data_IF_744321975811
#
_entry.id   IF_744321975811
#
_cell.length_a   1.000
_cell.length_b   1.000
_cell.length_c   1.000
_cell.angle_alpha   90.00
_cell.angle_beta   90.00
_cell.angle_gamma   90.00
#
_symmetry.space_group_name_H-M   'P 1'
#
loop_
_entity.id
_entity.type
_entity.pdbx_description
1 polymer ?
#
# COMPACT_ATOMS: atom_id res chain seq x y z
N UNK A 1 -40.32 6.45 14.15
CA UNK A 1 -39.87 5.14 13.51
C UNK A 1 -38.45 5.97 12.35
N UNK A 2 -37.45 5.17 12.82
CA UNK A 2 -36.45 5.75 12.29
C UNK A 2 -35.63 4.59 11.47
N UNK A 3 -35.99 4.69 10.10
CA UNK A 3 -35.73 3.30 9.09
C UNK A 3 -34.23 3.77 8.88
N UNK A 4 -33.39 2.98 9.42
CA UNK A 4 -32.20 2.99 9.59
C UNK A 4 -31.66 2.39 7.82
N UNK A 5 -31.12 3.48 6.88
CA UNK A 5 -31.08 3.00 6.16
C UNK A 5 -29.76 1.93 6.08
N UNK A 6 -29.44 0.99 6.14
CA UNK A 6 -28.58 -0.01 5.71
C UNK A 6 -27.45 0.05 5.15
N UNK A 7 -27.13 0.65 4.39
CA UNK A 7 -25.78 0.83 2.99
C UNK A 7 -25.55 -0.23 2.80
N UNK A 8 -26.09 -1.38 2.43
CA UNK A 8 -25.52 -2.39 1.57
C UNK A 8 -24.48 -1.81 0.85
N UNK A 9 -23.04 -2.28 1.17
CA UNK A 9 -21.51 -2.12 0.29
C UNK A 9 -21.57 -3.86 -0.30
N UNK A 10 -21.86 -3.36 -1.75
CA UNK A 10 -20.92 -4.45 -2.39
C UNK A 10 -19.72 -4.46 -2.58
N UNK A 11 -18.87 -6.16 -2.33
CA UNK A 11 -17.37 -6.04 -2.57
C UNK A 11 -17.06 -7.47 -3.71
N UNK A 12 -16.17 -6.76 -4.08
CA UNK A 12 -16.03 -7.59 -5.36
C UNK A 12 -14.39 -7.81 -4.89
N UNK A 13 -14.39 -9.21 -4.66
CA UNK A 13 -12.57 -9.89 -4.60
C UNK A 13 -12.06 -9.81 -6.02
N UNK A 14 -11.18 -9.09 -5.98
CA UNK A 14 -9.76 -9.50 -6.92
C UNK A 14 -8.38 -10.00 -6.90
N UNK A 15 -7.99 -10.72 -7.43
CA UNK A 15 -6.72 -11.25 -7.41
C UNK A 15 -5.31 -10.19 -7.48
N UNK A 16 -5.09 -10.38 -6.19
CA UNK A 16 -3.49 -9.47 -6.23
C UNK A 16 -2.94 -9.03 -7.70
N UNK A 17 -2.74 -9.98 -8.55
CA UNK A 17 -1.91 -9.92 -9.84
C UNK A 17 -2.43 -9.64 -10.51
N UNK A 18 -3.89 -9.19 -10.42
CA UNK A 18 -4.29 -8.10 -11.85
C UNK A 18 -4.20 -6.60 -11.40
N UNK A 19 -4.19 -6.30 -10.74
CA UNK A 19 -3.94 -4.86 -10.05
C UNK A 19 -2.59 -4.59 -10.12
N UNK A 20 -2.94 -2.90 -11.26
CA UNK A 20 -1.36 -2.76 -12.00
C UNK A 20 -1.56 -1.78 -11.07
N UNK A 21 -2.04 -0.66 -10.49
CA UNK A 21 -1.81 0.22 -9.92
C UNK A 21 -3.23 0.92 -8.96
N UNK A 22 -3.14 1.29 -8.02
CA UNK A 22 -4.15 1.77 -6.74
C UNK A 22 -3.96 3.32 -6.62
N UNK A 23 -5.28 3.73 -6.35
CA UNK A 23 -5.51 5.11 -6.11
C UNK A 23 -4.88 5.90 -4.89
N UNK A 24 -3.82 6.97 -4.99
CA UNK A 24 -3.15 6.83 -3.91
C UNK A 24 -3.71 8.27 -2.62
N UNK A 25 -3.37 8.14 -1.91
CA UNK A 25 -3.61 9.57 -1.20
C UNK A 25 -2.82 9.80 0.36
N UNK A 26 -3.25 10.58 1.03
CA UNK A 26 -2.49 11.03 2.15
C UNK A 26 -2.60 9.84 3.38
N UNK A 27 -3.61 9.72 3.55
CA UNK A 27 -3.70 8.62 4.38
C UNK A 27 -3.20 6.96 4.03
N UNK A 28 -2.70 6.52 3.04
CA UNK A 28 -2.16 5.27 2.80
C UNK A 28 -0.50 5.58 2.75
N UNK A 29 -0.41 6.82 2.39
CA UNK A 29 1.35 7.95 2.50
C UNK A 29 1.45 7.54 4.00
N UNK A 30 0.48 7.75 5.46
CA UNK A 30 0.91 8.37 6.38
C UNK A 30 0.83 6.96 6.63
N UNK A 31 0.09 5.74 6.77
CA UNK A 31 0.21 4.28 6.83
C UNK A 31 1.26 3.77 6.45
N UNK A 32 2.06 3.79 5.56
CA UNK A 32 3.40 3.61 4.79
C UNK A 32 4.52 3.96 5.69
N UNK A 33 4.13 5.16 5.99
CA UNK A 33 5.50 6.12 7.24
C UNK A 33 5.68 5.21 8.57
N UNK A 34 4.21 5.00 9.01
CA UNK A 34 4.35 4.35 10.26
C UNK A 34 4.08 2.83 10.02
N UNK A 35 4.37 2.16 9.25
CA UNK A 35 4.83 1.16 8.89
C UNK A 35 6.33 1.13 8.38
N UNK A 36 7.24 1.76 7.64
CA UNK A 36 8.34 2.03 7.61
C UNK A 36 9.17 2.47 9.21
N UNK A 37 8.52 3.25 9.94
CA UNK A 37 9.00 3.21 11.47
C UNK A 37 10.49 4.17 11.51
N UNK A 38 11.34 3.52 12.12
CA UNK A 38 12.63 4.07 12.26
C UNK A 38 13.71 3.08 10.97
N UNK A 39 13.12 2.16 9.82
CA UNK A 39 13.61 2.22 8.80
C UNK A 39 14.13 3.32 8.08
N UNK A 40 15.41 3.68 7.64
CA UNK A 40 16.05 4.49 6.60
C UNK A 40 15.46 4.32 5.46
N UNK A 41 14.87 5.51 4.64
CA UNK A 41 14.12 5.48 3.27
C UNK A 41 15.77 4.90 2.28
N UNK A 42 16.55 5.29 2.73
CA UNK A 42 17.74 5.44 1.52
C UNK A 42 18.09 3.87 1.41
N UNK A 43 17.97 2.90 2.82
CA UNK A 43 17.94 1.78 2.99
C UNK A 43 16.83 0.55 2.53
N UNK A 44 15.76 0.96 2.48
CA UNK A 44 14.41 0.52 2.30
C UNK A 44 14.42 0.90 0.38
N UNK A 45 14.89 1.54 -0.02
CA UNK A 45 15.14 1.93 -1.75
C UNK A 45 16.47 0.98 -2.14
N UNK A 46 17.09 0.71 -1.28
CA UNK A 46 18.24 -0.22 -1.80
C UNK A 46 18.06 -1.52 -1.75
N UNK A 47 17.03 -1.91 -0.57
CA UNK A 47 16.83 -3.48 -0.35
C UNK A 47 15.49 -3.64 -1.16
N UNK A 48 14.42 -2.83 -1.42
CA UNK A 48 13.40 -3.08 -3.14
C UNK A 48 14.54 -3.29 -4.15
N UNK A 49 15.74 -2.56 -4.48
CA UNK A 49 16.23 -2.53 -6.00
C UNK A 49 16.87 -4.55 -5.73
N UNK A 50 18.11 -4.28 -4.68
CA UNK A 50 18.59 -5.56 -4.41
C UNK A 50 17.37 -7.16 -4.70
N UNK A 51 16.47 -6.75 -3.91
CA UNK A 51 15.82 -7.94 -3.78
C UNK A 51 14.85 -8.42 -4.70
N UNK A 52 14.10 -7.14 -5.86
CA UNK A 52 13.21 -7.52 -6.76
C UNK A 52 13.40 -6.78 -7.58
N UNK A 53 15.04 -6.28 -7.96
CA UNK A 53 15.19 -5.60 -9.02
C UNK A 53 14.74 -4.38 -9.86
N UNK A 54 13.48 -3.60 -8.10
CA UNK A 54 12.95 -2.50 -9.12
C UNK A 54 13.37 -1.43 -8.60
N UNK A 55 13.90 -0.55 -9.17
CA UNK A 55 14.25 0.08 -8.84
C UNK A 55 13.57 1.66 -8.57
N UNK A 56 13.62 2.10 -7.21
CA UNK A 56 13.03 3.00 -6.34
C UNK A 56 13.95 4.34 -5.99
N UNK A 57 14.06 5.19 -5.83
CA UNK A 57 14.59 6.36 -4.86
C UNK A 57 14.08 6.29 -3.74
N UNK A 58 14.76 7.49 -2.68
CA UNK A 58 14.55 7.82 -1.64
C UNK A 58 13.34 8.75 -1.85
N UNK A 59 13.95 9.72 -2.65
CA UNK A 59 13.04 11.04 -2.94
C UNK A 59 11.53 10.07 -3.30
N UNK A 60 11.37 9.31 -4.05
CA UNK A 60 10.23 8.66 -4.37
C UNK A 60 9.28 8.14 -3.57
N UNK A 61 9.97 7.58 -2.82
CA UNK A 61 9.79 6.52 -1.15
C UNK A 61 8.90 8.17 -0.16
N UNK A 62 9.54 8.99 -0.36
CA UNK A 62 9.16 10.23 0.77
C UNK A 62 7.81 10.66 0.03
N UNK A 63 8.21 10.88 -1.19
CA UNK A 63 6.80 11.27 -2.08
C UNK A 63 5.58 10.79 -2.02
N UNK A 64 5.82 8.80 -1.61
CA UNK A 64 4.24 8.20 -1.60
C UNK A 64 3.94 8.30 0.16
N UNK A 65 4.80 8.30 0.92
CA UNK A 65 4.85 8.73 2.37
C UNK A 65 4.29 10.17 2.50
N UNK A 66 4.23 11.08 1.59
CA UNK A 66 4.15 12.53 2.18
C UNK A 66 3.48 13.27 0.89
N UNK A 67 2.63 12.83 0.05
CA UNK A 67 2.08 12.98 -1.40
C UNK A 67 1.25 14.17 -1.40
N UNK A 68 2.31 15.10 -1.50
CA UNK A 68 1.51 16.68 -1.27
C UNK A 68 2.03 17.62 -2.53
N UNK A 69 1.08 18.33 -3.10
CA UNK A 69 0.88 18.83 -4.21
C UNK A 69 0.75 18.51 -5.55
N UNK A 70 0.21 19.01 -7.03
CA UNK A 70 0.37 18.52 -8.04
C UNK A 70 1.09 17.61 -8.42
N UNK A 71 2.36 17.24 -7.90
CA UNK A 71 3.22 16.60 -8.03
C UNK A 71 3.11 15.20 -7.61
N UNK A 72 2.44 14.99 -6.65
CA UNK A 72 2.49 13.88 -6.04
C UNK A 72 1.90 13.06 -6.45
N UNK A 73 1.73 11.65 -6.51
CA UNK A 73 0.96 10.78 -8.17
C UNK A 73 -0.07 10.42 -7.14
N UNK A 74 -1.08 10.43 -8.43
CA UNK A 74 -2.36 10.03 -7.71
C UNK A 74 -2.98 8.72 -7.75
N UNK A 75 -2.00 7.67 -8.65
CA UNK A 75 -1.94 6.39 -8.70
C UNK A 75 -0.22 5.71 -8.33
N UNK A 76 -0.37 4.88 -7.99
CA UNK A 76 0.98 4.13 -7.56
C UNK A 76 0.64 2.56 -7.77
N UNK A 77 2.14 1.93 -8.42
CA UNK A 77 2.17 0.90 -8.63
C UNK A 77 2.00 -0.18 -7.69
N UNK A 78 0.93 -0.94 -7.96
CA UNK A 78 0.50 -1.78 -6.72
C UNK A 78 2.17 -2.93 -6.67
N UNK A 79 2.78 -3.65 -7.49
CA UNK A 79 3.59 -4.09 -7.48
C UNK A 79 4.82 -3.52 -6.70
N UNK A 80 4.89 -2.25 -6.94
CA UNK A 80 6.20 -1.29 -5.95
C UNK A 80 5.34 -1.69 -4.46
N UNK A 81 4.08 -1.59 -3.96
CA UNK A 81 3.82 -1.37 -2.43
C UNK A 81 3.69 -2.90 -2.34
N UNK A 82 3.85 -3.88 -3.33
CA UNK A 82 4.37 -5.11 -2.75
C UNK A 82 5.05 -5.13 -2.43
N UNK A 83 6.69 -4.57 -2.95
CA UNK A 83 7.57 -4.88 -2.51
C UNK A 83 8.27 -3.74 -1.45
N UNK A 84 7.82 -2.87 -1.53
CA UNK A 84 7.90 -1.77 -0.07
C UNK A 84 7.51 -2.81 1.47
N UNK A 85 6.35 -3.20 0.99
CA UNK A 85 5.92 -3.79 2.35
C UNK A 85 6.52 -4.74 2.53
N UNK A 86 6.96 -5.91 1.60
CA UNK A 86 7.63 -7.00 1.67
C UNK A 86 8.94 -6.64 2.43
N UNK A 87 9.64 -5.63 2.15
CA UNK A 87 10.97 -4.95 2.38
C UNK A 87 10.72 -5.25 4.12
N UNK A 88 9.82 -4.44 4.24
CA UNK A 88 9.19 -4.04 5.85
C UNK A 88 9.09 -4.99 6.74
N UNK A 89 8.87 -6.39 6.26
CA UNK A 89 8.53 -7.63 6.64
C UNK A 89 6.69 -7.63 6.87
N UNK A 90 6.17 -6.80 5.72
CA UNK A 90 4.63 -6.79 5.75
C UNK A 90 3.98 -7.41 4.48
N UNK A 91 2.59 -7.66 4.90
CA UNK A 91 1.92 -7.83 3.71
C UNK A 91 1.50 -6.96 3.08
N UNK A 92 0.85 -6.58 2.38
CA UNK A 92 0.46 -5.43 1.58
C UNK A 92 -0.83 -5.12 1.75
N UNK A 93 -1.67 -6.19 2.22
CA UNK A 93 -2.89 -5.79 2.91
C UNK A 93 -2.72 -4.87 3.96
N UNK A 94 -2.00 -5.04 5.12
CA UNK A 94 -1.81 -4.43 5.95
C UNK A 94 -1.87 -2.76 5.55
N UNK A 95 -1.28 -2.52 4.86
CA UNK A 95 -1.52 -1.04 4.04
C UNK A 95 -2.69 -0.52 3.92
N UNK A 96 -3.67 -1.34 3.45
CA UNK A 96 -5.00 -0.75 2.96
C UNK A 96 -6.47 -1.34 4.42
N UNK A 97 -5.67 -1.87 5.29
CA UNK A 97 -6.37 -1.92 6.26
C UNK A 97 -7.66 -3.04 5.88
N UNK A 98 -7.43 -4.32 4.94
CA UNK A 98 -8.70 -4.48 4.50
C UNK A 98 -8.80 -6.27 5.35
N UNK A 99 -10.14 -6.37 5.99
CA UNK A 99 -10.54 -7.76 6.46
C UNK A 99 -9.53 -8.73 6.05
N UNK A 100 -9.05 -9.62 6.79
CA UNK A 100 -8.84 -10.75 6.55
C UNK A 100 -9.13 -11.75 6.23
N UNK A 101 -10.16 -12.11 5.26
CA UNK A 101 -11.03 -13.42 4.45
C UNK A 101 -10.21 -14.60 5.12
N UNK A 102 -10.26 -15.10 6.08
CA UNK A 102 -9.20 -16.93 6.95
C UNK A 102 -10.77 -17.75 6.15
N UNK A 103 -9.87 -18.57 5.28
CA UNK A 103 -10.71 -19.82 4.90
C UNK A 103 -10.46 -20.75 5.95
N UNK A 104 -11.83 -21.29 6.79
CA UNK A 104 -11.22 -22.69 7.42
C UNK A 104 -11.48 -23.83 6.54
N UNK A 105 -10.13 -23.94 6.20
CA UNK A 105 -10.36 -25.68 5.30
C UNK A 105 -10.62 -26.64 6.76
N UNK A 106 -11.67 -27.25 6.57
CA UNK A 106 -12.38 -28.18 7.17
C UNK A 106 -11.93 -29.45 6.64
#
# INVERSE_FOLDING_TARGET
MVESSETCRELIMLELNIVASVNWNATYGERLREMRGKVPMQRLADEVSEKYGYRVTKQYIQMLERPFGEKASKTVSFILLRYICAALGNDVQSLFGSPKIIEQNK
#
